data_IF_200061687529
#
_entry.id   IF_200061687529
#
_cell.length_a   1.000
_cell.length_b   1.000
_cell.length_c   1.000
_cell.angle_alpha   90.00
_cell.angle_beta   90.00
_cell.angle_gamma   90.00
#
_symmetry.space_group_name_H-M   'P 1'
#
loop_
_entity.id
_entity.type
_entity.pdbx_description
1 polymer ?
#
# COMPACT_ATOMS: atom_id res chain seq x y z
N UNK A 1 -12.08 9.83 -16.19
CA UNK A 1 -10.97 10.61 -15.68
C UNK A 1 -10.05 11.57 -16.66
N UNK A 2 -9.72 10.63 -17.74
CA UNK A 2 -9.11 11.76 -18.66
C UNK A 2 -9.86 13.08 -19.37
N UNK A 3 -11.17 13.00 -18.96
CA UNK A 3 -11.41 14.24 -19.76
C UNK A 3 -11.87 15.38 -18.77
N UNK A 4 -11.78 15.07 -17.38
CA UNK A 4 -12.16 15.80 -16.02
C UNK A 4 -10.72 16.86 -15.81
N UNK A 5 -9.73 16.35 -16.14
CA UNK A 5 -8.96 17.29 -15.72
C UNK A 5 -8.64 18.25 -17.47
N UNK A 6 -8.92 18.19 -18.02
CA UNK A 6 -9.12 19.50 -19.34
C UNK A 6 -10.11 20.75 -18.67
N UNK A 7 -11.45 19.68 -18.48
CA UNK A 7 -12.56 20.32 -18.34
C UNK A 7 -12.29 21.25 -16.84
N UNK A 8 -12.01 20.81 -15.73
CA UNK A 8 -11.29 21.51 -14.76
C UNK A 8 -10.36 23.00 -15.02
N UNK A 9 -9.65 22.11 -16.22
CA UNK A 9 -8.73 23.48 -16.63
C UNK A 9 -8.79 24.58 -17.37
N UNK A 10 -10.22 24.06 -18.20
CA UNK A 10 -10.62 25.22 -19.18
C UNK A 10 -11.70 26.36 -17.91
N UNK A 11 -12.57 25.16 -16.95
CA UNK A 11 -13.06 26.41 -16.04
C UNK A 11 -12.24 26.90 -15.34
N UNK A 12 -11.40 27.34 -15.16
CA UNK A 12 -10.20 28.04 -14.04
C UNK A 12 -9.69 28.97 -15.19
N UNK A 13 -9.72 28.11 -16.17
CA UNK A 13 -9.02 29.32 -16.98
C UNK A 13 -9.66 30.78 -17.58
N UNK A 14 -11.65 29.89 -18.30
CA UNK A 14 -12.77 31.13 -18.09
C UNK A 14 -12.93 32.17 -17.23
N UNK A 15 -12.51 31.59 -15.77
CA UNK A 15 -13.40 32.71 -14.80
C UNK A 15 -11.83 33.37 -14.15
N UNK A 16 -12.58 34.95 -14.04
CA UNK A 16 -11.33 35.59 -14.14
C UNK A 16 -11.59 36.50 -12.20
N UNK A 17 -11.13 35.10 -11.70
CA UNK A 17 -10.61 35.18 -10.28
C UNK A 17 -11.98 33.99 -10.02
N UNK A 18 -11.20 33.19 -8.81
CA UNK A 18 -11.97 32.55 -7.48
C UNK A 18 -13.08 33.02 -7.80
N UNK A 19 -13.65 32.65 -8.30
CA UNK A 19 -15.57 32.66 -7.69
C UNK A 19 -16.21 31.29 -7.62
N UNK A 20 -16.84 31.69 -6.12
CA UNK A 20 -17.21 30.24 -5.17
C UNK A 20 -18.06 29.39 -6.11
N UNK A 21 -18.76 29.75 -7.33
CA UNK A 21 -18.86 28.87 -7.85
C UNK A 21 -18.12 28.00 -8.90
N UNK A 22 -16.98 28.57 -9.37
CA UNK A 22 -15.93 27.78 -9.54
C UNK A 22 -15.31 26.75 -9.13
N UNK A 23 -14.66 26.97 -7.80
CA UNK A 23 -14.75 26.58 -6.33
C UNK A 23 -15.15 25.20 -6.13
N UNK A 24 -16.26 25.51 -6.20
CA UNK A 24 -17.46 24.38 -5.69
C UNK A 24 -17.55 23.42 -7.19
N UNK A 25 -17.36 23.78 -8.20
CA UNK A 25 -17.34 22.67 -9.42
C UNK A 25 -16.28 21.99 -9.43
N UNK A 26 -14.90 22.58 -9.29
CA UNK A 26 -13.45 21.27 -8.74
C UNK A 26 -13.75 20.90 -7.65
N UNK A 27 -14.26 21.58 -6.87
CA UNK A 27 -14.79 20.20 -5.44
C UNK A 27 -15.50 19.04 -5.84
N UNK A 28 -16.18 19.39 -6.88
CA UNK A 28 -17.36 18.77 -6.83
C UNK A 28 -17.14 17.29 -8.16
N UNK A 29 -16.18 17.92 -9.08
CA UNK A 29 -15.33 17.00 -9.71
C UNK A 29 -14.32 16.41 -9.08
N UNK A 30 -13.98 16.68 -8.24
CA UNK A 30 -12.12 16.15 -7.13
C UNK A 30 -13.60 14.66 -6.41
N UNK A 31 -14.81 15.08 -6.15
CA UNK A 31 -15.49 14.25 -5.59
C UNK A 31 -15.94 13.18 -6.44
N UNK A 32 -16.23 13.30 -7.47
CA UNK A 32 -16.74 12.63 -8.49
C UNK A 32 -15.97 11.74 -8.76
N UNK A 33 -14.17 12.32 -9.30
CA UNK A 33 -13.16 11.26 -9.37
C UNK A 33 -12.49 10.19 -8.43
N UNK A 34 -12.83 10.71 -7.08
CA UNK A 34 -12.44 10.11 -6.31
C UNK A 34 -13.93 9.15 -5.58
N UNK A 35 -14.77 9.19 -6.23
CA UNK A 35 -15.90 8.06 -6.23
C UNK A 35 -15.50 7.35 -7.09
N UNK A 36 -15.56 7.38 -8.18
CA UNK A 36 -15.35 6.45 -9.44
C UNK A 36 -14.17 5.72 -9.40
N UNK A 37 -13.21 6.58 -8.76
CA UNK A 37 -11.61 5.92 -8.66
C UNK A 37 -12.07 4.28 -7.62
N UNK A 38 -12.36 5.00 -6.30
CA UNK A 38 -12.50 4.66 -5.26
C UNK A 38 -13.85 2.66 -5.83
N UNK A 39 -14.65 3.08 -6.54
CA UNK A 39 -15.52 2.27 -7.08
C UNK A 39 -14.83 1.09 -8.32
N UNK A 40 -13.60 1.18 -8.73
CA UNK A 40 -12.53 1.15 -9.71
C UNK A 40 -11.96 0.09 -8.97
N UNK A 41 -11.88 0.08 -7.64
CA UNK A 41 -11.07 -0.86 -7.56
C UNK A 41 -11.28 -2.34 -6.86
N UNK A 42 -10.52 -3.14 -6.96
CA UNK A 42 -11.23 -4.61 -7.29
C UNK A 42 -11.51 -4.90 -5.39
N UNK A 43 -12.68 -5.56 -5.50
CA UNK A 43 -12.89 -6.17 -3.93
C UNK A 43 -12.14 -7.16 -3.78
N UNK A 44 -10.77 -6.67 -2.72
CA UNK A 44 -10.29 -7.57 -2.23
C UNK A 44 -10.66 -8.24 -0.91
N UNK A 45 -10.64 -9.37 -0.30
CA UNK A 45 -10.32 -10.30 0.46
C UNK A 45 -9.71 -9.45 2.11
N UNK A 46 -10.28 -9.10 3.17
CA UNK A 46 -9.56 -8.68 4.00
C UNK A 46 -7.85 -9.69 4.45
N UNK A 47 -8.20 -10.94 4.26
CA UNK A 47 -7.04 -11.57 4.54
C UNK A 47 -6.02 -11.07 3.50
N UNK A 48 -6.39 -10.88 2.72
CA UNK A 48 -5.35 -10.65 1.06
C UNK A 48 -4.53 -9.10 1.86
N UNK A 49 -5.39 -8.25 2.26
CA UNK A 49 -4.73 -6.70 2.71
C UNK A 49 -3.87 -7.78 3.76
N UNK A 50 -4.34 -8.36 4.77
CA UNK A 50 -3.45 -8.34 6.09
C UNK A 50 -2.35 -9.17 5.92
N UNK A 51 -2.59 -10.35 5.03
CA UNK A 51 -1.32 -11.31 4.39
C UNK A 51 -0.03 -10.06 3.23
N UNK A 52 -0.77 -8.98 2.71
CA UNK A 52 0.02 -8.43 2.11
C UNK A 52 1.01 -7.14 3.01
N UNK A 53 0.50 -6.51 3.93
CA UNK A 53 0.64 -5.92 4.98
C UNK A 53 1.68 -6.70 5.37
N UNK A 54 1.15 -7.78 6.32
CA UNK A 54 2.62 -8.74 7.05
C UNK A 54 3.86 -9.32 6.12
N UNK A 55 3.34 -9.22 4.84
CA UNK A 55 4.55 -9.66 4.16
C UNK A 55 5.49 -8.40 3.73
N UNK A 56 5.15 -7.14 3.65
CA UNK A 56 5.94 -6.17 3.29
C UNK A 56 6.56 -5.64 4.83
N UNK A 57 5.90 -5.73 5.96
CA UNK A 57 6.82 -5.29 7.68
C UNK A 57 7.55 -6.50 7.42
N UNK A 58 7.57 -7.90 7.00
CA UNK A 58 8.68 -8.60 7.04
C UNK A 58 9.82 -8.71 6.17
N UNK A 59 9.05 -8.15 4.70
CA UNK A 59 10.63 -8.14 4.29
C UNK A 59 11.07 -6.33 4.34
N UNK A 60 10.73 -5.54 5.46
CA UNK A 60 11.64 -4.49 6.07
C UNK A 60 12.07 -4.73 7.40
N UNK A 61 11.37 -5.65 8.49
CA UNK A 61 11.72 -5.69 9.65
C UNK A 61 12.83 -6.02 9.82
N UNK A 62 13.64 -7.12 8.98
CA UNK A 62 15.46 -7.19 9.55
C UNK A 62 15.87 -6.03 8.00
N UNK A 63 16.82 -5.25 8.59
CA UNK A 63 18.33 -5.23 7.93
C UNK A 63 19.14 -6.36 7.17
N UNK A 64 19.20 -6.00 6.15
CA UNK A 64 20.08 -7.33 5.49
C UNK A 64 20.76 -7.93 5.96
N UNK A 65 20.69 -9.43 6.08
CA UNK A 65 21.53 -9.87 7.04
C UNK A 65 22.69 -9.74 6.68
N UNK A 66 23.63 -9.22 7.53
CA UNK A 66 24.75 -8.88 7.46
C UNK A 66 25.54 -10.13 7.25
N UNK A 67 26.22 -10.71 6.10
CA UNK A 67 26.38 -12.02 5.53
C UNK A 67 26.79 -12.82 6.73
N UNK A 68 26.45 -14.11 7.07
CA UNK A 68 26.74 -14.85 7.66
C UNK A 68 27.99 -15.14 8.08
N UNK A 69 28.43 -15.57 6.88
CA UNK A 69 29.86 -16.08 6.53
C UNK A 69 31.42 -14.95 6.70
N UNK A 70 30.81 -13.56 7.26
CA UNK A 70 31.57 -12.41 7.05
C UNK A 70 32.66 -12.87 8.12
N UNK A 71 34.17 -12.94 8.32
CA UNK A 71 35.09 -13.32 9.02
C UNK A 71 35.12 -12.65 10.05
N UNK A 72 34.95 -13.52 11.49
CA UNK A 72 35.05 -13.38 13.15
C UNK A 72 33.00 -13.90 13.75
N UNK A 73 32.19 -14.19 12.47
CA UNK A 73 30.71 -14.23 12.87
C UNK A 73 30.94 -15.66 12.69
N UNK A 74 30.48 -16.49 13.78
CA UNK A 74 30.00 -18.03 14.03
C UNK A 74 28.70 -18.16 12.97
N UNK A 75 29.35 -18.95 12.06
CA UNK A 75 27.83 -19.32 11.01
C UNK A 75 26.84 -19.98 12.15
N UNK A 76 26.14 -19.61 11.83
CA UNK A 76 24.83 -20.04 12.43
C UNK A 76 24.37 -21.72 11.67
N UNK A 77 25.13 -22.24 13.11
CA UNK A 77 24.54 -23.69 13.17
C UNK A 77 22.96 -23.75 12.68
N UNK A 78 23.11 -25.18 11.16
CA UNK A 78 22.19 -25.42 10.66
C UNK A 78 20.97 -26.11 11.51
N UNK A 79 20.01 -26.23 11.84
CA UNK A 79 18.83 -26.62 12.83
C UNK A 79 19.12 -28.24 12.99
N UNK A 80 20.00 -28.62 14.11
CA UNK A 80 19.99 -30.37 14.43
C UNK A 80 18.75 -31.01 13.81
N UNK A 81 18.91 -32.60 13.65
CA UNK A 81 18.05 -32.88 12.94
C UNK A 81 16.41 -32.88 14.03
N UNK A 82 15.90 -33.27 13.01
CA UNK A 82 13.80 -32.79 13.83
C UNK A 82 13.67 -33.52 14.90
N UNK A 83 13.96 -33.11 16.08
CA UNK A 83 13.84 -33.90 17.46
C UNK A 83 11.93 -33.75 17.52
N UNK A 84 11.89 -35.29 17.55
CA UNK A 84 9.97 -35.35 17.68
C UNK A 84 9.46 -34.43 18.52
N UNK A 85 8.44 -33.55 18.25
CA UNK A 85 7.30 -32.55 18.89
C UNK A 85 7.36 -33.23 19.83
N UNK A 86 7.23 -32.52 21.09
CA UNK A 86 7.09 -33.27 22.74
C UNK A 86 5.12 -33.44 22.20
N UNK A 87 4.56 -34.29 22.48
CA UNK A 87 3.52 -34.80 22.76
C UNK A 87 3.03 -34.02 23.89
N UNK A 88 1.90 -33.17 24.12
CA UNK A 88 1.66 -32.14 25.37
C UNK A 88 0.37 -33.52 26.25
N UNK A 89 0.55 -33.73 26.60
CA UNK A 89 -0.24 -35.14 27.35
C UNK A 89 -1.62 -34.29 27.67
N UNK A 90 -2.69 -35.21 27.83
CA UNK A 90 -4.06 -35.09 28.26
C UNK A 90 -4.43 -35.01 29.47
#
# INVERSE_FOLDING_TARGET
MRLLLPLLLAVVLLADGPSLPAVALVAAALVACAVVAARSVPAVPPTRVRTALRERDRRTAFLPQRDPDASGRRRPRAPGHRRPAAVAHA
#
